data_IF_227711727046
#
_entry.id   IF_227711727046
#
_cell.length_a   1.000
_cell.length_b   1.000
_cell.length_c   1.000
_cell.angle_alpha   90.00
_cell.angle_beta   90.00
_cell.angle_gamma   90.00
#
_symmetry.space_group_name_H-M   'P 1'
#
loop_
_entity.id
_entity.type
_entity.pdbx_description
1 polymer ?
#
# COMPACT_ATOMS: atom_id res chain seq x y z
N UNK A 1 10.35 -14.05 21.77
CA UNK A 1 10.11 -12.41 21.40
C UNK A 1 9.37 -12.49 19.79
N UNK A 2 8.16 -11.13 20.15
CA UNK A 2 7.45 -11.19 18.83
C UNK A 2 7.48 -9.80 17.88
N UNK A 3 7.48 -10.00 16.52
CA UNK A 3 7.13 -8.91 15.71
C UNK A 3 5.35 -8.01 16.24
N UNK A 4 5.30 -7.52 16.83
CA UNK A 4 4.18 -6.51 17.38
C UNK A 4 3.67 -5.98 16.14
N UNK A 5 2.06 -5.99 16.18
CA UNK A 5 1.39 -4.93 14.89
C UNK A 5 0.37 -4.38 15.89
N UNK A 6 0.74 -2.37 15.50
CA UNK A 6 -0.24 -1.72 15.63
C UNK A 6 -1.22 -2.12 15.10
N UNK A 7 -2.51 -2.47 16.28
CA UNK A 7 -4.20 -2.47 15.58
C UNK A 7 -4.64 -1.45 15.36
N UNK A 8 -3.90 -0.06 15.16
CA UNK A 8 -5.17 1.26 14.44
C UNK A 8 -4.51 1.19 13.24
N UNK A 9 -3.18 0.74 12.84
CA UNK A 9 -2.92 1.63 11.14
C UNK A 9 -1.67 0.27 10.84
N UNK A 10 -2.17 -1.18 11.24
CA UNK A 10 -1.64 -2.32 10.89
C UNK A 10 -0.13 -2.49 10.98
N UNK A 11 0.73 -1.40 11.10
CA UNK A 11 2.43 -1.45 10.82
C UNK A 11 3.10 -2.98 12.13
N UNK A 12 3.57 -3.50 11.55
CA UNK A 12 4.58 -4.30 11.76
C UNK A 12 5.72 -4.03 12.27
N UNK A 13 6.13 -4.23 13.89
CA UNK A 13 7.74 -3.48 14.18
C UNK A 13 8.76 -4.69 14.86
N UNK A 14 10.28 -4.40 14.58
CA UNK A 14 10.83 -4.96 14.76
C UNK A 14 10.86 -6.16 16.10
N UNK A 15 11.03 -7.08 16.06
CA UNK A 15 11.03 -8.09 17.47
C UNK A 15 11.49 -7.82 18.83
N UNK A 16 11.07 -7.98 19.27
CA UNK A 16 10.91 -7.35 20.31
C UNK A 16 9.99 -8.38 21.76
N UNK A 17 10.86 -8.15 22.77
CA UNK A 17 10.07 -8.94 24.34
C UNK A 17 8.54 -8.46 24.47
N UNK A 18 9.02 -7.32 24.81
CA UNK A 18 7.38 -6.38 24.85
C UNK A 18 6.92 -5.52 24.21
N UNK A 19 5.17 -4.98 23.52
CA UNK A 19 5.07 -4.23 22.64
C UNK A 19 5.65 -2.73 22.68
N UNK A 20 6.23 -2.49 21.77
CA UNK A 20 6.23 -0.79 21.55
C UNK A 20 5.59 -0.07 22.66
N UNK A 21 5.91 0.97 22.92
CA UNK A 21 5.20 1.62 24.07
C UNK A 21 4.69 3.35 23.23
N UNK A 22 4.97 3.55 21.80
CA UNK A 22 3.96 3.92 20.98
C UNK A 22 4.09 3.74 20.00
N UNK A 23 2.91 4.10 18.70
CA UNK A 23 3.51 4.07 17.70
C UNK A 23 3.68 5.29 17.12
N UNK A 24 5.04 5.50 16.29
CA UNK A 24 5.34 7.04 15.49
C UNK A 24 4.41 7.28 14.28
N UNK A 25 3.59 5.92 13.77
CA UNK A 25 2.77 6.30 12.95
C UNK A 25 1.37 7.00 13.41
N UNK A 26 1.01 6.08 14.28
CA UNK A 26 -0.37 6.63 15.06
C UNK A 26 -0.14 8.32 15.74
N UNK A 27 0.99 8.41 16.16
CA UNK A 27 1.60 9.72 16.76
C UNK A 27 1.42 10.87 16.15
N UNK A 28 1.73 10.59 14.82
CA UNK A 28 1.82 11.15 13.64
C UNK A 28 0.77 12.15 13.38
N UNK A 29 -0.09 13.38 13.12
CA UNK A 29 -0.65 14.00 12.38
C UNK A 29 -1.68 13.99 11.55
N UNK A 30 -1.18 12.77 10.39
CA UNK A 30 -1.89 12.32 9.43
C UNK A 30 -2.56 10.92 9.99
N UNK A 31 -2.25 10.40 11.37
CA UNK A 31 -3.34 8.97 11.96
C UNK A 31 -3.73 9.98 13.10
N UNK A 32 -3.98 9.01 13.68
CA UNK A 32 -4.35 9.09 15.41
C UNK A 32 -4.05 8.16 16.06
N UNK A 33 -3.78 8.00 17.58
CA UNK A 33 -4.02 6.92 18.34
C UNK A 33 -5.10 6.72 19.01
N UNK A 34 -5.99 5.48 18.98
CA UNK A 34 -7.43 5.41 19.01
C UNK A 34 -7.74 5.65 20.47
N UNK A 35 -9.42 6.40 20.78
CA UNK A 35 -9.51 6.99 21.85
C UNK A 35 -9.29 5.68 23.28
N UNK A 36 -9.64 4.73 23.30
CA UNK A 36 -8.82 3.49 24.01
C UNK A 36 -7.18 3.19 24.18
N UNK A 37 -6.75 4.28 23.50
CA UNK A 37 -5.51 3.79 23.36
C UNK A 37 -4.25 3.28 22.59
N UNK A 38 -3.41 3.34 22.83
CA UNK A 38 -2.63 2.50 21.55
C UNK A 38 -2.74 0.94 22.40
N UNK A 39 -2.87 -0.03 21.27
CA UNK A 39 -2.69 -1.61 21.35
C UNK A 39 -1.73 -2.40 20.11
N UNK A 40 -1.90 -3.80 20.66
CA UNK A 40 -0.73 -4.03 19.59
C UNK A 40 -1.19 -5.56 20.18
N UNK A 41 -0.98 -6.30 18.43
CA UNK A 41 -1.51 -7.63 17.74
C UNK A 41 -0.12 -8.58 18.08
N UNK A 42 -0.40 -9.44 17.34
CA UNK A 42 0.65 -10.24 16.31
C UNK A 42 -0.34 -11.12 15.41
N UNK A 43 0.55 -11.73 13.99
CA UNK A 43 0.08 -12.42 12.86
C UNK A 43 -0.28 -13.61 13.80
N UNK A 44 0.32 -13.78 14.46
CA UNK A 44 -0.06 -15.30 15.43
C UNK A 44 -1.67 -14.97 16.07
N UNK A 45 -2.10 -13.66 16.27
CA UNK A 45 -3.61 -13.41 16.91
C UNK A 45 -4.37 -13.35 16.04
N UNK A 46 -3.66 -12.31 15.26
CA UNK A 46 -4.66 -11.64 13.77
C UNK A 46 -5.40 -12.85 13.04
N UNK A 47 -4.55 -13.90 12.93
CA UNK A 47 -4.53 -15.13 12.23
C UNK A 47 -5.69 -16.07 12.41
N UNK A 48 -6.36 -16.03 13.89
CA UNK A 48 -6.68 -16.44 14.82
C UNK A 48 -8.70 -16.50 14.91
N UNK A 49 -8.61 -15.26 14.21
CA UNK A 49 -10.02 -14.84 13.89
C UNK A 49 -10.03 -13.88 12.76
N UNK A 50 -9.47 -13.91 11.92
CA UNK A 50 -9.24 -12.95 10.64
C UNK A 50 -8.69 -13.61 9.73
N UNK A 51 -9.42 -13.61 8.09
CA UNK A 51 -9.03 -14.05 6.90
C UNK A 51 -8.81 -13.25 5.92
N UNK A 52 -8.35 -13.30 4.78
CA UNK A 52 -8.46 -12.60 3.49
C UNK A 52 -9.58 -12.57 2.50
N UNK A 53 -10.11 -11.86 2.23
CA UNK A 53 -10.91 -11.60 1.00
C UNK A 53 -10.32 -11.46 -0.26
N UNK A 54 -10.41 -12.49 -1.27
CA UNK A 54 -9.47 -12.34 -2.62
C UNK A 54 -10.91 -11.98 -3.49
N UNK A 55 -10.20 -11.13 -3.95
CA UNK A 55 -11.55 -10.35 -5.37
C UNK A 55 -10.77 -10.00 -6.76
N UNK A 56 -11.51 -10.73 -7.59
CA UNK A 56 -10.85 -9.93 -8.98
C UNK A 56 -11.35 -8.34 -8.94
N UNK A 57 -10.06 -7.38 -9.18
CA UNK A 57 -10.46 -6.03 -9.17
C UNK A 57 -10.75 -5.59 -10.88
N UNK A 58 -10.30 -6.28 -11.93
CA UNK A 58 -10.20 -6.46 -12.98
C UNK A 58 -9.34 -7.33 -13.81
N UNK A 59 -9.01 -7.73 -14.53
CA UNK A 59 -8.41 -8.44 -15.72
C UNK A 59 -6.80 -8.09 -15.60
N UNK A 60 -6.07 -8.97 -14.61
CA UNK A 60 -4.93 -9.40 -13.94
C UNK A 60 -4.39 -8.31 -12.88
N UNK A 61 -5.60 -7.73 -11.94
CA UNK A 61 -5.55 -7.50 -10.84
C UNK A 61 -6.08 -8.06 -10.20
N UNK A 62 -5.23 -8.65 -8.38
CA UNK A 62 -6.30 -9.29 -7.81
C UNK A 62 -6.41 -8.65 -6.25
N UNK A 63 -7.58 -7.81 -5.80
CA UNK A 63 -7.38 -7.08 -4.76
C UNK A 63 -7.34 -8.10 -3.40
N UNK A 64 -6.57 -8.11 -2.17
CA UNK A 64 -6.69 -8.68 -0.92
C UNK A 64 -6.72 -7.93 0.05
N UNK A 65 -7.94 -8.09 0.96
CA UNK A 65 -7.97 -7.55 2.09
C UNK A 65 -9.02 -8.21 3.41
N UNK A 66 -8.11 -7.86 4.61
CA UNK A 66 -8.56 -8.71 5.78
C UNK A 66 -9.90 -8.48 5.97
N UNK A 67 -10.76 -9.54 6.41
CA UNK A 67 -11.67 -9.95 7.21
C UNK A 67 -11.96 -10.31 7.96
N UNK A 68 -12.68 -9.47 9.41
CA UNK A 68 -12.92 -8.45 9.90
C UNK A 68 -12.10 -7.21 9.43
N UNK A 69 -12.40 -6.25 9.33
CA UNK A 69 -11.08 -4.86 8.73
C UNK A 69 -10.45 -4.52 9.80
N UNK A 70 -9.24 -4.34 10.03
CA UNK A 70 -8.24 -4.88 10.05
C UNK A 70 -6.94 -3.47 9.78
N UNK A 71 -6.72 -2.41 11.15
CA UNK A 71 -5.52 -1.94 10.60
C UNK A 71 -6.59 -0.53 10.10
N UNK A 72 -6.37 0.03 8.97
CA UNK A 72 -6.84 1.21 8.09
C UNK A 72 -7.91 0.76 7.36
N UNK A 73 -8.32 -0.59 7.22
CA UNK A 73 -9.13 -1.46 6.21
C UNK A 73 -8.55 -1.35 4.80
N UNK A 74 -7.54 -1.21 4.13
CA UNK A 74 -6.53 -1.39 3.30
C UNK A 74 -7.03 -2.69 2.47
N UNK A 75 -6.75 -2.56 1.33
CA UNK A 75 -6.54 -3.68 0.69
C UNK A 75 -5.44 -3.80 -0.28
N UNK A 76 -4.33 -5.00 -0.47
CA UNK A 76 -3.64 -5.02 -1.58
C UNK A 76 -3.59 -5.25 -3.08
N UNK A 77 -3.01 -4.64 -3.68
CA UNK A 77 -3.26 -5.44 -4.87
C UNK A 77 -2.44 -5.82 -5.41
N UNK A 78 -2.80 -7.01 -5.68
CA UNK A 78 -1.61 -7.81 -6.62
C UNK A 78 -1.44 -7.90 -8.50
N UNK A 79 -1.08 -7.15 -8.90
CA UNK A 79 -0.39 -6.87 -10.23
C UNK A 79 -0.22 -8.04 -11.38
N UNK A 80 -0.72 -8.75 -12.06
CA UNK A 80 -0.28 -9.85 -12.54
C UNK A 80 0.48 -9.41 -14.03
N UNK A 81 2.14 -9.50 -14.23
CA UNK A 81 2.44 -9.05 -15.33
C UNK A 81 3.33 -10.20 -16.23
N UNK A 82 3.93 -10.16 -17.08
CA UNK A 82 4.83 -11.19 -18.17
C UNK A 82 6.12 -11.26 -17.46
N UNK A 83 6.74 -10.46 -16.86
CA UNK A 83 7.71 -10.10 -15.85
C UNK A 83 7.84 -10.55 -14.41
N UNK A 84 6.39 -10.79 -13.77
CA UNK A 84 6.55 -11.13 -12.56
C UNK A 84 5.62 -10.39 -12.33
N UNK A 85 5.17 -10.75 -10.94
CA UNK A 85 3.70 -9.99 -10.16
C UNK A 85 4.23 -8.76 -9.57
N UNK A 86 3.64 -7.82 -9.39
CA UNK A 86 3.98 -6.77 -8.10
C UNK A 86 2.74 -6.56 -7.14
N UNK A 87 3.15 -6.72 -6.12
CA UNK A 87 1.96 -6.47 -5.19
C UNK A 87 2.19 -4.86 -4.96
N UNK A 88 0.76 -4.24 -5.02
CA UNK A 88 0.43 -2.30 -4.59
C UNK A 88 0.15 -3.00 -3.54
N UNK A 89 0.94 -1.86 -2.73
CA UNK A 89 0.93 -1.63 -1.02
C UNK A 89 0.70 -3.26 -0.16
N UNK A 90 0.63 -3.12 1.05
CA UNK A 90 0.68 -4.20 1.64
C UNK A 90 -0.55 -4.27 2.25
N UNK A 91 -1.24 -5.24 3.06
CA UNK A 91 -1.75 -5.50 4.44
C UNK A 91 -1.34 -6.38 5.51
N UNK A 92 -1.20 -6.43 6.34
CA UNK A 92 -0.68 -6.96 7.29
C UNK A 92 -0.97 -8.20 7.71
N UNK A 93 -2.14 -9.11 7.69
CA UNK A 93 -2.38 -10.86 7.31
C UNK A 93 -2.04 -11.34 6.23
N UNK A 94 -1.07 -12.27 6.66
CA UNK A 94 -0.43 -13.29 5.94
C UNK A 94 -1.07 -14.67 6.17
N UNK A 95 -1.75 -15.49 5.39
CA UNK A 95 -1.92 -16.51 6.22
C UNK A 95 -2.36 -17.86 4.81
N UNK A 96 -1.70 -19.02 5.55
CA UNK A 96 -1.82 -20.42 4.31
C UNK A 96 -2.55 -19.96 2.95
N UNK A 97 -3.93 -19.70 3.14
CA UNK A 97 -4.78 -19.76 2.20
C UNK A 97 -4.67 -18.60 1.03
N UNK A 98 -3.88 -17.25 1.79
CA UNK A 98 -3.43 -16.12 1.01
C UNK A 98 -2.49 -17.01 0.45
N UNK A 99 -1.40 -17.14 0.83
CA UNK A 99 -0.21 -18.11 -0.02
C UNK A 99 -0.28 -19.02 -0.66
N UNK A 100 -1.21 -19.48 -0.55
CA UNK A 100 -1.64 -20.50 -1.60
C UNK A 100 -2.39 -19.85 -2.91
N UNK A 101 -2.90 -19.10 -2.77
CA UNK A 101 -3.64 -17.92 -4.13
C UNK A 101 -2.81 -17.16 -4.42
N UNK A 102 -2.09 -16.70 -4.25
CA UNK A 102 -1.21 -15.88 -4.52
C UNK A 102 0.01 -16.98 -5.08
N UNK A 103 0.40 -18.17 -4.83
CA UNK A 103 1.35 -19.35 -5.34
C UNK A 103 0.66 -19.80 -6.86
N UNK A 104 -0.77 -19.81 -6.77
CA UNK A 104 -1.22 -20.05 -7.85
C UNK A 104 -1.04 -19.64 -9.41
N UNK A 105 -1.06 -17.83 -8.89
CA UNK A 105 -0.73 -16.69 -9.88
C UNK A 105 0.79 -16.50 -9.98
N UNK A 106 1.66 -17.49 -9.74
CA UNK A 106 3.20 -17.06 -9.90
C UNK A 106 3.87 -16.54 -9.11
N UNK A 107 2.94 -16.45 -7.59
CA UNK A 107 4.18 -15.39 -6.29
C UNK A 107 4.27 -14.32 -6.76
N UNK A 108 4.74 -13.53 -6.03
CA UNK A 108 5.52 -11.98 -6.09
C UNK A 108 6.94 -11.62 -6.41
N UNK A 109 6.84 -11.29 -7.22
CA UNK A 109 8.38 -10.51 -7.34
C UNK A 109 9.02 -9.68 -6.89
N UNK A 110 7.93 -8.48 -6.84
CA UNK A 110 8.09 -7.46 -5.79
C UNK A 110 7.27 -6.93 -4.88
N UNK A 111 7.75 -6.05 -3.96
CA UNK A 111 6.03 -5.11 -3.52
C UNK A 111 6.87 -3.62 -3.46
N UNK A 112 5.71 -2.65 -3.80
CA UNK A 112 5.81 -1.18 -3.69
C UNK A 112 4.96 -0.72 -3.27
N UNK A 113 5.09 0.30 -2.42
CA UNK A 113 4.04 0.53 -1.12
C UNK A 113 3.90 1.91 -1.55
N UNK A 114 2.99 2.68 -1.77
CA UNK A 114 2.33 4.30 -2.35
C UNK A 114 3.10 4.90 -0.63
N UNK A 115 3.02 4.17 -0.12
CA UNK A 115 3.70 5.77 1.86
C UNK A 115 3.33 4.51 3.03
N UNK A 116 4.06 5.30 3.90
CA UNK A 116 4.07 4.64 5.20
C UNK A 116 2.98 3.37 5.97
N UNK A 117 1.43 4.01 5.74
CA UNK A 117 -0.01 3.53 6.51
C UNK A 117 0.01 2.19 5.93
N UNK A 118 0.57 2.31 4.60
CA UNK A 118 0.05 0.89 3.77
C UNK A 118 1.62 -0.46 3.86
N UNK A 119 2.39 0.24 4.46
CA UNK A 119 3.75 -0.78 4.62
C UNK A 119 3.19 -1.86 5.48
N UNK A 120 2.32 -1.68 6.53
CA UNK A 120 1.93 -2.73 7.03
C UNK A 120 2.46 -4.66 7.69
N UNK A 121 2.88 -4.78 7.31
CA UNK A 121 3.73 -6.21 7.80
C UNK A 121 4.30 -6.91 5.57
N UNK A 122 4.55 -5.52 5.26
CA UNK A 122 5.64 -6.40 4.45
C UNK A 122 6.75 -7.16 4.37
N UNK A 123 7.70 -7.01 5.47
CA UNK A 123 9.01 -7.59 5.44
C UNK A 123 8.22 -9.23 5.71
N UNK A 124 7.63 -10.03 6.22
CA UNK A 124 6.32 -11.30 6.34
C UNK A 124 6.22 -11.48 4.95
N UNK A 125 5.80 -10.68 4.03
CA UNK A 125 5.33 -11.10 2.45
C UNK A 125 6.42 -10.92 1.61
N UNK A 126 7.35 -10.18 1.79
CA UNK A 126 8.69 -10.39 1.30
C UNK A 126 9.63 -11.70 1.61
N UNK A 127 9.79 -12.19 3.03
CA UNK A 127 10.66 -13.29 3.19
C UNK A 127 9.66 -14.73 2.94
N UNK A 128 7.86 -14.35 2.48
CA UNK A 128 7.56 -15.32 2.07
C UNK A 128 7.68 -16.24 0.83
N UNK A 129 7.92 -14.56 -0.10
CA UNK A 129 7.86 -14.98 -1.93
C UNK A 129 8.68 -14.86 -2.26
N UNK A 130 10.04 -14.41 -1.31
CA UNK A 130 11.42 -13.74 -1.73
C UNK A 130 11.42 -12.60 -2.83
N UNK A 131 10.33 -11.89 -2.12
CA UNK A 131 10.18 -10.54 -3.37
C UNK A 131 10.79 -9.00 -3.20
N UNK A 132 11.18 -8.77 -4.08
CA UNK A 132 12.20 -6.83 -3.51
C UNK A 132 11.27 -6.02 -2.87
N UNK A 133 11.47 -5.40 -2.41
CA UNK A 133 10.56 -4.04 -1.42
C UNK A 133 11.42 -2.90 -2.08
N UNK A 134 10.01 -2.35 -2.78
CA UNK A 134 10.96 -0.73 -3.27
C UNK A 134 9.59 -0.01 -2.47
N UNK A 135 10.44 1.53 -1.44
CA UNK A 135 10.13 2.12 -1.05
C UNK A 135 10.58 3.71 -1.33
N UNK A 136 10.45 4.58 -1.75
CA UNK A 136 10.84 6.37 -1.57
C UNK A 136 11.66 6.11 -0.54
N UNK A 137 12.69 6.87 -0.82
CA UNK A 137 13.85 7.19 0.28
C UNK A 137 13.39 8.13 1.04
N UNK A 138 12.49 9.37 0.86
CA UNK A 138 12.06 10.37 1.34
C UNK A 138 11.21 9.96 2.59
N UNK A 139 10.64 8.53 2.55
CA UNK A 139 9.73 8.17 4.14
C UNK A 139 10.73 6.66 4.27
N UNK A 140 11.83 6.91 4.37
CA UNK A 140 12.79 5.71 5.09
C UNK A 140 13.08 5.77 6.54
N UNK A 141 12.44 7.02 6.91
CA UNK A 141 12.51 6.77 8.58
C UNK A 141 11.26 6.14 9.30
N UNK A 142 10.18 6.08 8.01
CA UNK A 142 9.10 5.68 8.87
C UNK A 142 8.81 4.28 8.74
N UNK A 143 9.99 3.59 8.13
CA UNK A 143 9.92 1.94 8.20
C UNK A 143 10.76 1.28 9.36
N UNK A 144 9.45 1.01 10.27
CA UNK A 144 9.20 0.39 11.98
C UNK A 144 9.62 -1.20 12.07
N UNK A 145 9.84 -2.37 11.07
CA UNK A 145 10.67 -3.08 11.20
C UNK A 145 11.57 -2.80 10.22
N UNK A 146 12.46 -3.03 10.45
CA UNK A 146 13.85 -3.49 9.19
C UNK A 146 13.84 -4.95 8.73
N UNK A 147 14.26 -4.83 7.17
CA UNK A 147 14.04 -6.25 6.58
C UNK A 147 15.34 -7.29 7.75
N UNK A 148 14.25 -8.06 7.71
CA UNK A 148 15.01 -9.82 8.70
C UNK A 148 16.27 -10.36 7.27
N UNK A 149 16.68 -11.61 7.40
CA UNK A 149 16.95 -12.21 6.85
C UNK A 149 16.74 -12.54 4.98
N UNK A 150 15.59 -11.60 4.62
CA UNK A 150 15.03 -11.90 3.07
C UNK A 150 15.89 -10.53 2.89
N UNK A 151 15.44 -10.41 1.33
CA UNK A 151 15.46 -9.51 0.49
C UNK A 151 15.63 -7.86 0.99
N UNK A 152 17.01 -6.80 1.04
CA UNK A 152 16.98 -5.74 1.60
C UNK A 152 15.58 -4.73 0.77
N UNK A 153 15.19 -3.51 2.04
CA UNK A 153 14.27 -3.01 1.51
C UNK A 153 15.62 -1.60 0.20
N UNK A 154 14.84 -1.89 -0.89
CA UNK A 154 15.80 -1.18 -2.25
C UNK A 154 14.73 0.53 -1.95
N UNK A 155 15.39 1.41 -1.54
CA UNK A 155 15.31 2.32 -1.40
C UNK A 155 15.53 3.37 -3.15
N UNK A 156 14.51 3.92 -3.37
CA UNK A 156 14.43 4.88 -4.85
C UNK A 156 14.66 6.06 -4.44
N UNK A 157 15.02 6.66 -5.53
CA UNK A 157 14.76 8.45 -5.40
C UNK A 157 14.31 8.97 -6.65
N UNK A 158 14.33 10.45 -6.77
CA UNK A 158 13.45 11.11 -8.04
C UNK A 158 11.98 11.06 -7.93
N UNK A 159 11.48 11.36 -9.10
CA UNK A 159 10.07 11.54 -9.42
C UNK A 159 9.60 10.31 -10.04
N UNK A 160 10.77 9.27 -10.54
CA UNK A 160 9.91 8.19 -11.27
C UNK A 160 11.26 6.79 -10.93
N UNK A 161 10.49 5.74 -10.82
CA UNK A 161 11.77 4.48 -11.14
C UNK A 161 10.68 3.56 -12.23
N UNK A 162 11.45 3.56 -12.91
CA UNK A 162 11.21 1.94 -13.79
C UNK A 162 11.23 0.77 -13.50
N UNK A 163 10.10 0.08 -13.44
CA UNK A 163 10.07 -1.75 -13.49
C UNK A 163 10.47 -2.14 -14.42
N UNK A 164 9.97 -3.85 -14.30
CA UNK A 164 9.95 -4.55 -15.64
C UNK A 164 8.08 -4.17 -16.42
N UNK A 165 8.09 -4.60 -17.49
CA UNK A 165 6.65 -4.52 -18.73
C UNK A 165 6.41 -2.72 -18.63
N UNK A 166 7.00 -1.95 -18.40
CA UNK A 166 6.67 -0.57 -18.39
C UNK A 166 6.39 0.12 -17.22
N UNK A 167 6.21 -0.63 -15.70
CA UNK A 167 5.36 -0.52 -14.88
C UNK A 167 6.32 0.52 -14.44
N UNK A 168 5.78 1.50 -13.82
CA UNK A 168 6.51 2.72 -13.06
C UNK A 168 5.85 3.65 -11.74
N UNK A 169 7.01 3.15 -11.01
CA UNK A 169 6.91 4.57 -9.63
C UNK A 169 6.58 5.69 -9.99
N UNK A 170 5.96 6.63 -9.42
CA UNK A 170 5.83 8.23 -9.71
C UNK A 170 5.55 8.78 -7.97
N UNK A 171 6.61 9.26 -7.98
CA UNK A 171 6.98 10.15 -6.65
C UNK A 171 5.89 11.60 -6.89
N UNK A 172 4.44 11.32 -6.47
CA UNK A 172 3.93 12.64 -6.28
C UNK A 172 3.69 13.39 -5.23
N UNK A 173 4.42 12.70 -3.84
CA UNK A 173 4.56 13.20 -2.19
C UNK A 173 2.66 14.21 -2.46
N UNK A 174 2.70 14.81 -1.59
CA UNK A 174 1.63 15.60 -0.60
C UNK A 174 1.33 14.45 0.81
N UNK A 175 1.02 13.43 0.53
CA UNK A 175 0.16 12.81 2.06
C UNK A 175 1.52 12.73 3.12
N UNK A 176 2.51 12.13 2.13
CA UNK A 176 3.86 11.56 2.40
C UNK A 176 5.00 12.16 1.64
N UNK A 177 6.30 12.75 1.81
CA UNK A 177 6.94 13.34 0.62
C UNK A 177 7.26 12.08 -0.06
N UNK A 178 7.70 11.01 0.66
CA UNK A 178 8.04 9.46 0.00
C UNK A 178 6.66 8.98 -1.02
N UNK A 179 5.00 9.74 -0.79
CA UNK A 179 3.84 9.24 -1.67
C UNK A 179 3.95 9.21 -3.04
N UNK A 180 3.72 7.75 -3.44
CA UNK A 180 4.07 7.52 -4.75
C UNK A 180 2.85 6.48 -4.72
N UNK A 181 2.60 6.77 -6.23
CA UNK A 181 1.62 6.17 -7.52
C UNK A 181 2.01 5.22 -8.21
N UNK A 182 1.33 4.34 -8.69
CA UNK A 182 1.91 3.34 -9.72
C UNK A 182 0.77 3.85 -11.36
N UNK A 183 2.29 3.59 -12.28
CA UNK A 183 1.11 3.29 -13.53
C UNK A 183 1.47 2.09 -14.05
N UNK A 184 0.20 1.87 -14.20
CA UNK A 184 0.44 0.38 -15.13
C UNK A 184 -0.28 0.67 -16.51
N UNK A 185 0.60 0.38 -17.53
CA UNK A 185 0.48 1.10 -19.06
C UNK A 185 -0.57 0.32 -19.59
N UNK A 186 -0.38 -1.45 -19.71
CA UNK A 186 -1.20 -2.30 -19.99
C UNK A 186 -2.60 -2.43 -19.18
N UNK A 187 -2.89 -1.74 -18.19
CA UNK A 187 -4.44 -1.56 -17.80
C UNK A 187 -5.36 -1.16 -18.56
N UNK A 188 -7.00 -1.53 -17.89
CA UNK A 188 -7.81 -0.79 -18.50
C UNK A 188 -7.84 -0.91 -20.28
N UNK A 189 -7.30 -1.99 -20.95
CA UNK A 189 -7.31 -2.98 -22.00
C UNK A 189 -6.52 -1.95 -22.68
N UNK A 190 -5.21 -1.66 -22.16
CA UNK A 190 -3.84 -0.92 -23.00
C UNK A 190 -4.29 0.79 -22.89
N UNK A 191 -5.53 1.15 -22.48
CA UNK A 191 -5.21 2.84 -22.03
C UNK A 191 -4.53 3.11 -20.43
N UNK A 192 -4.57 1.88 -19.54
CA UNK A 192 -3.34 2.84 -18.63
C UNK A 192 -4.31 2.69 -17.54
N UNK A 193 -3.57 2.71 -16.58
CA UNK A 193 -4.57 2.43 -14.99
C UNK A 193 -3.54 3.32 -14.10
N UNK A 194 -3.88 3.87 -13.05
CA UNK A 194 -3.09 4.72 -12.07
C UNK A 194 -3.43 3.52 -10.94
N UNK A 195 -2.79 2.67 -9.89
CA UNK A 195 -3.08 2.73 -8.86
C UNK A 195 -2.06 3.53 -7.63
N UNK A 196 -3.40 3.80 -6.72
CA UNK A 196 -3.38 5.04 -6.08
C UNK A 196 -3.43 5.58 -4.55
N UNK A 197 -3.54 4.21 -4.32
CA UNK A 197 -3.86 4.11 -2.82
C UNK A 197 -5.20 5.48 -2.12
N UNK A 198 -4.45 6.11 -1.89
CA UNK A 198 -4.86 7.26 -0.64
C UNK A 198 -4.33 8.95 -1.47
N UNK A 199 -3.00 8.55 -1.80
CA UNK A 199 -2.09 10.05 -2.55
C UNK A 199 -3.31 10.25 -3.43
N UNK A 200 -4.28 9.71 -4.55
CA UNK A 200 -5.22 10.75 -5.23
C UNK A 200 -6.30 9.53 -4.58
N UNK A 201 -6.94 9.84 -3.64
CA UNK A 201 -8.39 9.09 -3.26
C UNK A 201 -9.32 8.97 -4.04
N UNK A 202 -9.91 8.54 -4.13
CA UNK A 202 -10.91 7.95 -5.10
C UNK A 202 -12.52 8.02 -3.59
N UNK A 203 -12.89 9.14 -4.23
CA UNK A 203 -14.01 8.85 -3.23
C UNK A 203 -15.54 8.18 -3.30
N UNK A 204 -16.71 8.51 -3.02
CA UNK A 204 -17.60 7.88 -3.12
C UNK A 204 -18.67 7.85 -4.39
N UNK A 205 -18.66 8.76 -4.52
CA UNK A 205 -18.87 9.37 -6.36
C UNK A 205 -17.55 9.09 -7.15
N UNK A 206 -18.01 7.61 -7.69
CA UNK A 206 -16.77 7.54 -8.55
C UNK A 206 -16.27 7.70 -9.65
N UNK A 207 -16.60 9.37 -9.95
CA UNK A 207 -16.27 9.92 -10.87
C UNK A 207 -15.14 11.21 -10.76
N UNK A 208 -14.91 11.35 -8.82
CA UNK A 208 -14.13 12.23 -8.44
C UNK A 208 -13.03 11.85 -7.61
N UNK A 209 -12.15 12.57 -7.46
CA UNK A 209 -11.11 12.12 -6.48
C UNK A 209 -10.49 13.28 -5.75
N UNK A 210 -9.90 13.34 -4.01
CA UNK A 210 -9.70 14.26 -2.92
C UNK A 210 -8.26 13.86 -2.94
N UNK A 211 -7.71 15.14 -2.12
CA UNK A 211 -6.31 14.95 -1.67
C UNK A 211 -6.29 15.71 -0.30
N UNK A 212 -5.88 14.82 0.63
CA UNK A 212 -5.83 15.17 1.99
C UNK A 212 -4.34 14.89 2.32
N UNK A 213 -3.97 15.77 3.68
CA UNK A 213 -2.51 15.51 4.37
C UNK A 213 -2.76 14.39 5.23
N UNK A 214 -4.29 14.54 6.01
CA UNK A 214 -4.89 13.35 6.97
C UNK A 214 -6.14 13.35 6.59
N UNK A 215 -6.61 12.14 6.32
CA UNK A 215 -7.94 11.57 6.48
C UNK A 215 -8.67 11.47 7.28
N UNK A 216 -8.12 10.61 8.29
CA UNK A 216 -8.92 10.51 9.24
C UNK A 216 -8.96 11.61 10.42
N UNK A 217 -7.83 13.00 10.44
CA UNK A 217 -8.42 14.11 10.87
C UNK A 217 -9.07 15.24 10.31
N UNK A 218 -8.74 14.61 8.98
CA UNK A 218 -9.96 15.07 7.48
C UNK A 218 -8.97 16.62 7.63
N UNK A 219 -7.96 16.79 7.71
CA UNK A 219 -6.75 17.57 7.24
C UNK A 219 -6.78 18.08 5.64
N UNK A 220 -6.83 18.88 4.67
CA UNK A 220 -6.86 18.93 3.65
C UNK A 220 -5.33 19.24 3.23
N UNK A 221 -5.29 18.76 2.02
CA UNK A 221 -3.97 18.92 1.47
C UNK A 221 -3.59 20.34 0.54
N UNK A 222 -2.47 21.05 0.59
CA UNK A 222 -2.32 22.15 0.63
C UNK A 222 -2.28 22.29 -1.36
N UNK A 223 -3.26 23.48 -1.72
CA UNK A 223 -2.99 23.36 -3.23
C UNK A 223 -1.78 23.43 -4.12
N UNK A 224 -0.75 23.69 -3.75
CA UNK A 224 0.57 23.85 -4.19
C UNK A 224 1.26 21.93 -4.27
N UNK A 225 0.65 21.01 -3.13
CA UNK A 225 0.94 19.81 -3.16
C UNK A 225 -0.27 19.47 -3.95
N UNK A 226 -1.46 19.92 -4.45
CA UNK A 226 -2.53 19.25 -5.20
C UNK A 226 -1.84 19.58 -6.71
N UNK A 227 -1.51 20.49 -6.97
CA UNK A 227 -0.85 20.87 -8.30
C UNK A 227 0.27 19.71 -8.36
N UNK A 228 0.98 19.90 -7.90
CA UNK A 228 2.29 18.74 -7.96
C UNK A 228 1.89 17.25 -8.00
N UNK A 229 0.89 16.98 -7.55
CA UNK A 229 0.53 15.32 -7.44
C UNK A 229 0.14 15.26 -9.25
N UNK A 230 -1.16 16.47 -9.34
CA UNK A 230 -1.63 16.29 -11.51
C UNK A 230 -0.75 16.18 -11.83
N UNK A 231 0.59 17.96 -12.22
CA UNK A 231 1.29 17.92 -13.13
C UNK A 231 2.41 17.05 -12.61
N UNK A 232 2.29 15.84 -12.04
CA UNK A 232 3.69 14.61 -11.84
C UNK A 232 2.80 13.71 -13.15
N UNK A 233 1.15 13.46 -12.40
CA UNK A 233 0.77 12.49 -13.31
C UNK A 233 0.37 12.52 -14.89
N UNK A 234 0.47 13.30 -15.02
CA UNK A 234 -0.40 14.34 -16.36
C UNK A 234 0.71 13.42 -17.62
N UNK A 235 1.80 13.46 -17.80
CA UNK A 235 2.35 12.76 -18.51
C UNK A 235 2.07 11.42 -18.83
N UNK A 236 1.55 10.87 -17.81
CA UNK A 236 1.24 9.43 -17.37
C UNK A 236 -0.14 9.12 -18.62
N UNK A 237 -0.64 8.16 -19.83
CA UNK A 237 -1.49 8.20 -19.93
C UNK A 237 -2.22 6.27 -19.17
N UNK A 238 -3.84 6.96 -18.88
CA UNK A 238 -4.28 6.42 -18.06
C UNK A 238 -6.35 6.74 -18.54
N UNK A 239 -6.65 5.75 -18.07
CA UNK A 239 -8.17 5.75 -18.31
C UNK A 239 -8.95 4.95 -16.59
N UNK A 240 -8.53 4.80 -16.14
CA UNK A 240 -8.92 3.84 -14.43
C UNK A 240 -8.25 4.33 -13.64
N UNK A 241 -8.08 4.60 -12.35
CA UNK A 241 -7.98 4.94 -11.21
C UNK A 241 -8.13 3.47 -9.82
N UNK A 242 -7.32 2.87 -9.66
CA UNK A 242 -7.42 1.88 -8.40
C UNK A 242 -7.11 2.47 -7.14
N UNK A 243 -7.74 2.76 -6.47
CA UNK A 243 -7.68 3.24 -4.73
C UNK A 243 -7.32 1.89 -3.72
N UNK A 244 -7.29 2.00 -2.44
CA UNK A 244 -6.70 1.67 -1.72
C UNK A 244 -7.84 1.04 -0.97
N UNK A 245 -9.03 1.09 -1.09
CA UNK A 245 -10.13 0.33 -0.60
C UNK A 245 -11.13 -0.41 -1.40
N UNK A 246 -11.64 -1.17 -0.96
CA UNK A 246 -13.49 -1.81 -1.82
C UNK A 246 -14.30 -0.86 -1.82
N UNK A 247 -14.29 -1.21 -3.63
CA UNK A 247 -15.25 0.02 -4.38
C UNK A 247 -14.62 1.29 -4.60
N UNK A 248 -13.68 1.88 -4.40
CA UNK A 248 -12.65 2.92 -4.19
C UNK A 248 -11.91 2.71 -5.59
N UNK A 249 -12.60 2.97 -6.75
CA UNK A 249 -12.06 3.22 -8.32
C UNK A 249 -12.39 3.59 -9.17
N UNK A 250 -12.00 4.14 -10.09
CA UNK A 250 -12.79 5.39 -10.84
C UNK A 250 -12.17 4.33 -12.22
N UNK A 251 -13.26 3.74 -12.78
CA UNK A 251 -13.73 3.12 -14.05
C UNK A 251 -13.80 3.41 -15.27
N UNK A 252 -13.61 4.57 -15.50
CA UNK A 252 -13.52 5.27 -17.04
C UNK A 252 -13.60 6.90 -16.73
N UNK A 253 -13.53 7.19 -17.63
CA UNK A 253 -13.11 8.84 -17.81
C UNK A 253 -11.71 9.48 -16.28
N UNK A 254 -10.96 8.55 -16.14
CA UNK A 254 -10.05 9.26 -15.00
C UNK A 254 -9.06 9.85 -15.08
N UNK A 255 -8.61 10.29 -16.42
CA UNK A 255 -8.15 11.34 -16.77
C UNK A 255 -8.69 12.61 -16.33
#
# INVERSE_FOLDING_TARGET
>A
MENFICVQCGTQFGEAEEPPSRCPICEDERQFVRHTGQEWTTLRRLAANHHNRIEDEAHRLLGIGTEPEFGIGQRALLLQSPGGNLLWDCISLLDHETIAEVNARGGIRAIAISHPHFYSSMVEWAECFDAQIFLHSADREWVMRPAGAGPPIQFWEGSTLSLWDELTLVNCGGHFQGGTVLHWPTGANGKGALLTSDIITVVQDRRYVSFMRSYPNIIPLGASAIRRIVETIEPFPFEQIYGGWWQANVLADGK
#
